data_IF_482772719591
#
_entry.id   IF_482772719591
#
_cell.length_a   1.000
_cell.length_b   1.000
_cell.length_c   1.000
_cell.angle_alpha   90.00
_cell.angle_beta   90.00
_cell.angle_gamma   90.00
#
_symmetry.space_group_name_H-M   'P 1'
#
loop_
_entity.id
_entity.type
_entity.pdbx_description
1 polymer ?
#
# COMPACT_ATOMS: atom_id res chain seq x y z
N UNK A 1 -16.57 22.56 3.54
CA UNK A 1 -15.75 21.79 3.91
C UNK A 1 -16.05 21.24 4.62
N UNK A 2 -16.78 19.31 4.59
CA UNK A 2 -17.12 18.77 5.76
C UNK A 2 -15.72 18.29 6.51
N UNK A 3 -14.44 18.65 7.23
CA UNK A 3 -13.91 17.82 7.92
C UNK A 3 -13.71 16.51 8.36
N UNK A 4 -12.85 15.83 7.16
CA UNK A 4 -12.93 13.98 7.30
C UNK A 4 -12.31 14.05 8.48
N UNK A 5 -12.63 13.83 9.36
CA UNK A 5 -12.41 12.70 10.60
C UNK A 5 -11.39 11.74 10.72
N UNK A 6 -11.86 10.89 9.36
CA UNK A 6 -11.13 9.38 9.52
C UNK A 6 -10.42 8.95 8.71
N UNK A 7 -9.14 9.85 8.91
CA UNK A 7 -7.81 9.64 8.25
C UNK A 7 -6.80 9.76 9.17
N UNK A 8 -6.28 8.68 9.85
CA UNK A 8 -4.80 8.81 10.00
C UNK A 8 -3.48 8.46 9.33
N UNK A 9 -3.07 9.72 9.85
CA UNK A 9 -1.60 9.61 8.54
C UNK A 9 -0.40 9.12 9.60
N UNK A 10 0.49 8.60 8.39
CA UNK A 10 2.11 8.15 9.08
C UNK A 10 2.99 8.64 8.28
N UNK A 11 3.69 8.72 8.96
CA UNK A 11 5.11 9.62 8.12
C UNK A 11 6.23 7.68 8.38
N UNK A 12 6.61 8.24 7.36
CA UNK A 12 7.54 6.98 6.90
C UNK A 12 9.23 7.48 6.74
N UNK A 13 9.95 6.84 8.19
CA UNK A 13 10.95 7.29 8.54
C UNK A 13 12.12 6.62 8.19
N UNK A 14 12.91 6.81 7.70
CA UNK A 14 14.08 5.97 7.55
C UNK A 14 14.90 6.13 9.01
N UNK A 15 14.86 5.24 9.19
CA UNK A 15 15.72 4.61 10.60
C UNK A 15 17.18 4.87 10.58
N UNK A 16 17.63 4.29 9.59
CA UNK A 16 19.38 5.28 9.24
C UNK A 16 19.83 6.37 9.43
N UNK A 17 19.00 7.83 9.02
CA UNK A 17 18.78 8.91 8.94
C UNK A 17 18.18 9.51 9.48
N UNK A 18 17.25 9.03 10.02
CA UNK A 18 16.25 9.68 10.91
C UNK A 18 15.03 10.77 10.27
N UNK A 19 15.23 11.26 8.84
CA UNK A 19 14.61 11.65 7.74
C UNK A 19 13.40 10.94 7.13
N UNK A 20 12.25 11.89 7.19
CA UNK A 20 10.96 11.68 7.15
C UNK A 20 11.12 11.34 4.95
N UNK A 21 11.13 10.40 4.33
CA UNK A 21 10.83 9.86 3.03
C UNK A 21 9.61 10.06 2.30
N UNK A 22 8.45 9.92 3.13
CA UNK A 22 7.00 10.02 2.44
C UNK A 22 6.09 9.78 3.91
N UNK A 23 4.27 9.34 2.98
CA UNK A 23 3.77 9.41 3.85
C UNK A 23 2.48 8.35 3.25
N UNK A 24 1.46 7.97 4.27
CA UNK A 24 0.20 7.26 3.63
C UNK A 24 -0.52 7.47 4.59
N UNK A 25 -1.53 7.30 4.84
CA UNK A 25 -2.41 6.90 5.78
C UNK A 25 -3.46 6.08 5.70
N UNK A 26 -4.15 5.47 6.60
CA UNK A 26 -5.28 4.70 7.02
C UNK A 26 -6.78 5.55 6.57
N UNK A 27 -7.78 5.15 6.03
CA UNK A 27 -8.81 6.16 5.29
C UNK A 27 -10.37 5.22 5.24
N UNK A 28 -11.28 6.03 5.05
CA UNK A 28 -12.81 5.04 4.74
C UNK A 28 -12.84 4.36 5.76
N UNK A 29 -12.73 4.02 7.24
CA UNK A 29 -12.67 3.20 8.30
C UNK A 29 -14.02 2.90 8.57
N UNK A 30 -14.04 1.52 7.74
CA UNK A 30 -15.58 1.05 8.08
C UNK A 30 -15.33 0.12 9.86
N UNK A 31 -15.72 0.35 10.61
CA UNK A 31 -15.50 -0.80 11.59
C UNK A 31 -16.37 -1.39 12.38
N UNK A 32 -17.54 -1.94 11.95
CA UNK A 32 -18.83 -2.48 11.67
C UNK A 32 -18.45 -3.82 10.68
N UNK A 33 -17.55 -3.76 9.40
CA UNK A 33 -17.58 -4.57 8.60
C UNK A 33 -16.05 -5.10 8.26
N UNK A 34 -15.12 -4.19 9.28
CA UNK A 34 -13.90 -4.55 9.40
C UNK A 34 -13.15 -3.86 7.97
N UNK A 35 -13.56 -3.23 7.18
CA UNK A 35 -12.86 -2.54 6.02
C UNK A 35 -11.94 -1.64 6.39
N UNK A 36 -10.72 -1.30 5.67
CA UNK A 36 -10.06 0.01 5.54
C UNK A 36 -9.37 0.21 4.42
N UNK A 37 -9.01 1.26 4.18
CA UNK A 37 -8.32 1.69 2.54
C UNK A 37 -6.72 2.16 3.38
N UNK A 38 -6.11 1.71 2.50
CA UNK A 38 -4.79 2.52 2.53
C UNK A 38 -4.92 3.70 1.25
N UNK A 39 -4.60 4.84 1.73
CA UNK A 39 -4.76 5.89 0.48
C UNK A 39 -3.85 7.38 0.84
N UNK A 40 -3.66 8.38 -0.04
CA UNK A 40 -2.42 9.64 0.10
C UNK A 40 -1.22 9.24 0.35
N UNK A 41 -1.20 8.43 -0.66
CA UNK A 41 0.56 7.76 -0.84
C UNK A 41 1.22 8.76 -1.12
N UNK A 42 2.21 9.07 -0.37
CA UNK A 42 2.95 10.17 -1.43
C UNK A 42 4.31 9.86 -0.75
N UNK A 43 5.02 9.28 -1.71
CA UNK A 43 6.76 8.84 -1.92
C UNK A 43 7.42 9.55 -2.28
N UNK A 44 8.53 10.20 -1.66
CA UNK A 44 9.69 11.01 -1.94
C UNK A 44 10.27 10.22 -3.27
N UNK A 45 11.13 10.84 -4.24
CA UNK A 45 12.15 9.99 -5.31
C UNK A 45 12.85 9.07 -4.61
N UNK A 46 13.32 9.27 -3.94
CA UNK A 46 14.24 8.47 -2.90
C UNK A 46 13.54 6.70 -1.97
N UNK A 47 12.05 6.59 -2.04
CA UNK A 47 11.46 5.96 -1.79
C UNK A 47 11.07 4.89 -2.70
N UNK A 48 11.06 5.24 -3.88
CA UNK A 48 9.99 4.90 -5.12
C UNK A 48 11.05 3.21 -5.30
N UNK A 49 10.31 2.46 -5.61
CA UNK A 49 11.18 1.03 -6.10
C UNK A 49 12.22 0.42 -4.70
N UNK A 50 12.50 0.97 -3.74
CA UNK A 50 13.26 0.62 -2.90
C UNK A 50 12.95 -0.16 -1.40
N UNK A 51 13.20 -1.12 -1.22
CA UNK A 51 13.05 -1.57 0.12
C UNK A 51 12.79 -1.67 1.04
N UNK A 52 12.85 0.07 1.49
CA UNK A 52 12.18 1.09 2.96
C UNK A 52 10.64 1.38 2.22
N UNK A 53 10.25 1.38 1.45
CA UNK A 53 8.79 1.42 0.44
C UNK A 53 7.93 0.53 0.78
N UNK A 54 8.47 -0.80 0.66
CA UNK A 54 8.00 -2.13 0.55
C UNK A 54 7.48 -2.35 1.64
N UNK A 55 8.54 -2.39 2.86
CA UNK A 55 8.70 -2.77 4.42
C UNK A 55 7.55 -1.34 4.84
N UNK A 56 7.33 -0.21 4.09
CA UNK A 56 6.70 1.03 5.35
C UNK A 56 4.77 -0.08 4.62
N UNK A 57 4.92 -0.72 3.15
CA UNK A 57 3.46 -1.15 3.41
C UNK A 57 3.14 -2.00 3.87
N UNK A 58 3.94 -2.67 3.93
CA UNK A 58 4.27 -4.56 5.10
C UNK A 58 3.73 -4.28 6.27
N UNK A 59 4.71 -3.22 7.16
CA UNK A 59 4.20 -3.04 8.47
C UNK A 59 3.03 -2.47 8.35
N UNK A 60 2.71 -1.49 7.30
CA UNK A 60 1.07 -1.23 7.60
C UNK A 60 -0.04 -2.37 7.41
N UNK A 61 0.40 -3.24 6.66
CA UNK A 61 -0.25 -4.50 6.47
C UNK A 61 -0.67 -5.22 7.63
N UNK A 62 0.27 -5.51 8.27
CA UNK A 62 0.56 -6.39 9.72
C UNK A 62 -0.53 -5.71 10.93
N UNK A 63 0.14 -4.21 10.69
CA UNK A 63 -0.84 -3.59 11.64
C UNK A 63 -2.35 -3.63 11.45
N UNK A 64 -2.73 -3.34 10.37
CA UNK A 64 -4.14 -3.43 9.75
C UNK A 64 -4.81 -5.04 9.91
N UNK A 65 -4.14 -5.78 9.84
CA UNK A 65 -4.32 -7.75 9.73
C UNK A 65 -4.21 -8.16 11.17
N UNK A 66 -3.29 -7.98 11.88
CA UNK A 66 -2.71 -8.78 13.05
C UNK A 66 -2.83 -7.46 14.45
N UNK A 67 -2.94 -6.95 14.39
CA UNK A 67 -3.28 -5.82 15.35
C UNK A 67 -4.76 -5.21 15.66
N UNK A 68 -5.34 -4.97 14.44
CA UNK A 68 -5.98 -4.00 14.41
C UNK A 68 -7.38 -5.39 14.09
N UNK A 69 -7.00 -6.65 13.32
CA UNK A 69 -8.01 -7.72 12.93
C UNK A 69 -9.27 -7.24 11.92
N UNK A 70 -8.28 -6.45 11.15
CA UNK A 70 -9.34 -6.68 9.80
C UNK A 70 -9.69 -7.16 8.69
N UNK A 71 -10.38 -7.09 8.06
CA UNK A 71 -10.84 -8.45 7.50
C UNK A 71 -10.67 -8.02 5.92
N UNK A 72 -10.57 -6.76 5.56
CA UNK A 72 -9.88 -6.43 4.05
C UNK A 72 -9.46 -4.92 4.33
N UNK A 73 -8.21 -5.10 3.58
CA UNK A 73 -7.30 -4.01 3.27
C UNK A 73 -7.83 -3.22 1.83
N UNK A 74 -7.71 -2.13 1.71
CA UNK A 74 -8.29 -1.86 0.11
C UNK A 74 -7.50 -1.13 -0.60
N UNK A 75 -7.15 -0.67 -1.49
CA UNK A 75 -6.43 0.17 -2.59
C UNK A 75 -6.81 0.89 -3.28
N UNK A 76 -7.08 1.87 -4.16
CA UNK A 76 -7.71 2.83 -4.93
C UNK A 76 -6.77 3.74 -5.52
N UNK A 77 -6.79 3.48 -7.05
CA UNK A 77 -5.93 4.34 -7.67
C UNK A 77 -6.95 4.93 -8.82
N UNK A 78 -6.42 5.87 -9.88
CA UNK A 78 -6.97 6.08 -10.55
C UNK A 78 -6.92 5.38 -12.15
N UNK A 79 -7.53 4.84 -12.55
CA UNK A 79 -7.76 3.92 -14.08
C UNK A 79 -6.58 3.95 -14.98
N UNK A 80 -6.32 5.61 -14.83
CA UNK A 80 -5.11 5.96 -15.83
C UNK A 80 -3.30 6.18 -14.94
N UNK A 81 -3.43 5.54 -13.54
CA UNK A 81 -2.32 5.69 -13.06
C UNK A 81 -1.71 3.87 -12.98
N UNK A 82 -1.55 3.93 -13.83
CA UNK A 82 -1.00 2.11 -14.19
C UNK A 82 0.18 1.75 -12.88
N UNK A 83 1.05 2.88 -12.71
CA UNK A 83 2.19 2.51 -11.83
C UNK A 83 1.70 2.11 -10.31
N UNK A 84 1.05 2.83 -9.90
CA UNK A 84 0.19 2.65 -8.73
C UNK A 84 -0.75 1.27 -8.39
N UNK A 85 -1.35 1.13 -10.01
CA UNK A 85 -2.06 -0.24 -9.82
C UNK A 85 -0.93 -1.48 -9.50
N UNK A 86 -0.06 -1.52 -10.22
CA UNK A 86 1.05 -2.60 -10.89
C UNK A 86 1.78 -2.32 -9.10
N UNK A 87 2.05 -1.55 -8.16
CA UNK A 87 2.34 -1.43 -7.40
C UNK A 87 1.67 -2.54 -6.09
N UNK A 88 0.48 -1.98 -6.03
CA UNK A 88 -0.43 -2.44 -4.99
C UNK A 88 -0.85 -4.43 -5.70
N UNK A 89 -0.51 -4.43 -6.99
CA UNK A 89 -0.44 -6.29 -7.52
C UNK A 89 0.59 -6.20 -7.36
N UNK A 90 1.64 -6.04 -7.29
CA UNK A 90 3.04 -6.58 -6.46
C UNK A 90 2.97 -6.68 -5.10
N UNK A 91 2.20 -5.66 -4.66
CA UNK A 91 2.26 -6.01 -2.99
C UNK A 91 1.27 -6.75 -2.01
N UNK A 92 0.52 -7.58 -3.57
CA UNK A 92 -0.51 -8.71 -3.51
C UNK A 92 -1.99 -8.03 -3.03
N UNK A 93 -2.25 -7.33 -3.40
CA UNK A 93 -3.72 -6.34 -3.95
C UNK A 93 -4.34 -7.26 -5.27
N UNK A 94 -5.86 -7.68 -4.60
CA UNK A 94 -6.14 -8.16 -6.23
C UNK A 94 -7.12 -7.41 -6.70
N UNK A 95 -7.16 -7.47 -7.89
CA UNK A 95 -7.79 -6.25 -8.49
C UNK A 95 -9.52 -6.90 -8.80
N UNK A 96 -10.58 -6.13 -8.42
CA UNK A 96 -11.58 -6.50 -8.36
C UNK A 96 -12.76 -5.60 -9.35
N UNK A 97 -12.03 -4.65 -9.94
CA UNK A 97 -13.05 -3.86 -11.11
C UNK A 97 -12.98 -2.48 -10.92
N UNK A 98 -13.36 -1.52 -12.30
CA UNK A 98 -13.49 -0.09 -12.25
C UNK A 98 -14.88 0.16 -12.18
N UNK A 99 -14.52 1.84 -11.12
CA UNK A 99 -16.27 2.20 -11.20
C UNK A 99 -16.01 3.39 -12.12
N UNK A 100 -16.55 3.36 -12.80
CA UNK A 100 -16.30 4.30 -13.75
C UNK A 100 -17.38 5.72 -13.50
N UNK A 101 -16.44 7.20 -14.13
CA UNK A 101 -16.80 8.22 -13.58
C UNK A 101 -17.34 8.46 -11.98
N UNK A 102 -16.10 8.00 -11.06
CA UNK A 102 -15.84 7.45 -9.91
C UNK A 102 -16.03 9.23 -8.99
N UNK A 103 -15.15 10.25 -9.57
CA UNK A 103 -14.96 11.53 -9.26
C UNK A 103 -15.10 12.16 -10.52
N UNK A 104 -14.84 13.59 -10.20
CA UNK A 104 -14.26 14.67 -10.94
C UNK A 104 -13.06 14.80 -10.11
N UNK A 105 -11.90 15.39 -10.70
CA UNK A 105 -10.77 15.32 -9.96
C UNK A 105 -9.95 16.55 -11.05
N UNK A 106 -9.34 16.93 -10.73
CA UNK A 106 -8.07 17.78 -11.30
C UNK A 106 -8.89 18.17 -13.34
N UNK A 107 -10.10 18.53 -13.09
CA UNK A 107 -10.40 19.41 -14.39
C UNK A 107 -10.94 17.95 -15.11
N UNK A 108 -11.06 16.97 -14.81
CA UNK A 108 -11.74 15.62 -15.52
C UNK A 108 -12.03 14.60 -14.60
N UNK A 109 -12.79 13.66 -15.46
CA UNK A 109 -13.55 12.39 -15.13
C UNK A 109 -12.39 11.66 -14.13
N UNK A 110 -12.45 10.79 -13.75
CA UNK A 110 -11.64 9.67 -12.86
C UNK A 110 -12.82 8.39 -12.86
N UNK A 111 -12.30 7.55 -13.38
CA UNK A 111 -12.42 5.78 -13.21
C UNK A 111 -11.72 5.86 -12.41
N UNK A 112 -12.28 4.65 -11.46
CA UNK A 112 -11.21 4.46 -9.88
C UNK A 112 -11.13 2.81 -9.81
N UNK A 113 -9.81 2.24 -10.26
CA UNK A 113 -9.76 1.13 -9.81
C UNK A 113 -9.74 0.74 -8.20
N UNK A 114 -10.55 -0.20 -8.71
CA UNK A 114 -10.44 -1.12 -6.95
C UNK A 114 -9.50 -2.08 -7.27
N UNK A 115 -8.67 -2.13 -5.83
CA UNK A 115 -8.42 -3.73 -5.65
C UNK A 115 -8.08 -3.62 -3.85
N UNK A 116 -8.32 -5.04 -3.77
CA UNK A 116 -7.89 -5.45 -2.08
C UNK A 116 -7.82 -6.47 -1.93
N UNK A 117 -7.18 -6.53 -0.38
CA UNK A 117 -6.56 -8.03 -0.05
C UNK A 117 -7.29 -8.45 1.55
N UNK A 118 -7.80 -9.68 1.19
CA UNK A 118 -8.61 -9.98 2.46
C UNK A 118 -7.33 -10.93 3.36
N UNK A 119 -8.14 -11.10 4.68
CA UNK A 119 -7.56 -11.48 6.34
C UNK A 119 -6.63 -12.78 5.54
N UNK A 120 -7.84 -13.40 4.41
CA UNK A 120 -7.56 -14.83 4.13
C UNK A 120 -6.46 -15.32 3.49
N UNK A 121 -6.21 -14.12 2.49
CA UNK A 121 -4.46 -13.78 1.54
C UNK A 121 -3.35 -13.49 2.15
N UNK A 122 -3.65 -12.80 3.59
CA UNK A 122 -2.39 -11.92 4.27
C UNK A 122 -1.60 -12.93 4.61
N UNK A 123 -1.54 -14.32 5.43
CA UNK A 123 -0.44 -15.49 5.23
C UNK A 123 0.65 -15.26 4.63
N UNK A 124 0.08 -15.99 3.26
CA UNK A 124 0.87 -15.68 2.07
C UNK A 124 1.47 -15.11 1.60
N UNK A 125 0.68 -13.78 1.36
CA UNK A 125 0.96 -12.42 1.37
C UNK A 125 2.04 -11.77 2.38
N UNK A 126 2.24 -12.12 3.49
CA UNK A 126 3.08 -12.19 4.52
C UNK A 126 4.79 -12.46 4.39
N UNK A 127 4.37 -14.20 4.33
CA UNK A 127 5.19 -14.79 4.04
C UNK A 127 6.24 -14.95 2.54
N UNK A 128 5.87 -14.05 1.57
CA UNK A 128 6.55 -13.82 0.26
C UNK A 128 7.00 -12.61 0.63
N UNK A 129 6.29 -11.51 1.96
CA UNK A 129 6.93 -10.13 1.82
C UNK A 129 8.29 -10.55 2.63
N UNK A 130 8.23 -11.10 3.67
CA UNK A 130 9.25 -11.29 4.30
C UNK A 130 10.10 -11.81 3.66
N UNK A 131 10.13 -13.14 2.91
CA UNK A 131 11.12 -13.70 2.15
C UNK A 131 11.78 -12.51 1.41
N UNK A 132 11.29 -11.82 0.84
CA UNK A 132 11.61 -10.74 -0.23
C UNK A 132 12.69 -9.75 0.61
N UNK A 133 12.09 -9.29 1.77
CA UNK A 133 12.31 -8.51 2.76
C UNK A 133 13.95 -8.48 3.32
N UNK A 134 14.20 -9.98 3.74
CA UNK A 134 15.55 -10.30 4.35
C UNK A 134 16.66 -10.13 3.44
N UNK A 135 17.67 -9.20 4.47
CA UNK A 135 18.77 -8.64 3.96
C UNK A 135 19.84 -9.83 2.70
N UNK A 136 19.52 -11.12 2.96
CA UNK A 136 19.88 -11.97 2.03
C UNK A 136 19.47 -11.59 0.20
N UNK A 137 18.28 -11.80 0.89
CA UNK A 137 18.04 -11.27 -0.74
C UNK A 137 18.25 -9.60 -1.90
N UNK A 138 19.06 -9.27 -0.69
CA UNK A 138 19.85 -7.89 -1.58
C UNK A 138 21.32 -7.68 -1.17
N UNK A 139 21.92 -7.08 -2.22
CA UNK A 139 23.64 -6.99 -2.67
C UNK A 139 23.95 -5.62 -1.35
N UNK A 140 25.39 -5.26 -1.85
CA UNK A 140 25.78 -3.85 -0.96
C UNK A 140 25.31 -3.06 -1.82
N UNK A 141 24.72 -2.79 -2.99
CA UNK A 141 24.08 -1.47 -3.86
C UNK A 141 22.59 -1.26 -3.29
N UNK A 142 22.30 -2.90 -2.68
CA UNK A 142 20.73 -2.55 -2.50
C UNK A 142 20.02 -2.84 -3.48
N UNK A 143 20.41 -3.40 -4.49
CA UNK A 143 20.11 -4.02 -5.41
C UNK A 143 19.42 -5.73 -5.12
N UNK A 144 18.06 -6.07 -5.40
CA UNK A 144 17.15 -7.24 -5.21
C UNK A 144 18.03 -8.30 -6.17
N UNK A 145 18.28 -9.78 -5.38
CA UNK A 145 18.43 -10.86 -6.51
C UNK A 145 17.35 -11.36 -6.44
N UNK A 146 16.15 -11.55 -5.36
CA UNK A 146 14.71 -12.21 -6.33
C UNK A 146 13.95 -11.24 -6.23
N UNK A 147 13.13 -10.76 -7.26
CA UNK A 147 11.87 -9.57 -7.39
C UNK A 147 10.81 -10.33 -6.70
N UNK A 148 10.20 -9.55 -5.72
CA UNK A 148 8.50 -9.58 -5.08
C UNK A 148 7.74 -10.39 -6.08
N UNK A 149 7.94 -10.03 -7.61
CA UNK A 149 6.73 -11.21 -8.40
C UNK A 149 7.37 -12.29 -8.57
N UNK A 150 8.89 -12.75 -8.47
CA UNK A 150 9.40 -14.17 -8.58
C UNK A 150 9.05 -15.22 -7.60
N UNK A 151 8.94 -14.33 -5.96
CA UNK A 151 8.71 -15.09 -5.03
C UNK A 151 7.00 -15.28 -4.79
#
# INVERSE_FOLDING_TARGET
MLARKDRFYYAIIDRSTGKALGTFSLMRIDQNNRVIEVGAVTFSPELRGTRIGTEAQYLLACYVFEELNYRRYEWKCDALNMPSRRAAERLGFVYEGTFRQAVVYKGRTRDTDWLSMIDKDWPKVKSRLETWLRLENFDQNGQQYKSLREL
#
